data_IF_183907964439
#
_entry.id   IF_183907964439
#
_cell.length_a   1.000
_cell.length_b   1.000
_cell.length_c   1.000
_cell.angle_alpha   90.00
_cell.angle_beta   90.00
_cell.angle_gamma   90.00
#
_symmetry.space_group_name_H-M   'P 1'
#
loop_
_entity.id
_entity.type
_entity.pdbx_description
1 polymer ?
#
# COMPACT_ATOMS: atom_id res chain seq x y z
N UNK A 1 -20.52 15.72 3.19
CA UNK A 1 -20.12 14.94 2.22
C UNK A 1 -20.41 15.46 0.81
N UNK A 2 -19.19 15.82 -0.11
CA UNK A 2 -19.77 16.14 -1.37
C UNK A 2 -18.85 15.27 -2.20
N UNK A 3 -20.21 14.48 -2.88
CA UNK A 3 -20.10 13.77 -4.51
C UNK A 3 -19.74 14.92 -4.97
N UNK A 4 -18.85 14.82 -6.19
CA UNK A 4 -18.34 15.82 -6.89
C UNK A 4 -19.70 15.63 -7.51
N UNK A 5 -21.21 16.71 -7.60
CA UNK A 5 -22.08 16.83 -8.42
C UNK A 5 -21.66 17.69 -9.95
N UNK A 6 -21.87 16.88 -11.00
CA UNK A 6 -21.68 17.58 -12.28
C UNK A 6 -23.17 17.68 -12.66
N UNK A 7 -23.04 19.17 -13.54
CA UNK A 7 -25.03 19.11 -14.29
C UNK A 7 -24.79 18.06 -14.91
N UNK A 8 -24.63 17.04 -15.33
CA UNK A 8 -24.97 15.48 -16.05
C UNK A 8 -25.10 14.50 -14.99
N UNK A 9 -24.90 14.58 -13.34
CA UNK A 9 -25.09 13.34 -12.78
C UNK A 9 -26.61 12.91 -12.30
N UNK A 10 -26.47 11.65 -11.98
CA UNK A 10 -28.04 11.44 -12.06
C UNK A 10 -28.30 11.43 -10.68
N UNK A 11 -29.35 12.34 -10.05
CA UNK A 11 -29.16 12.69 -8.87
C UNK A 11 -29.52 11.87 -7.93
N UNK A 12 -30.43 10.42 -8.41
CA UNK A 12 -30.94 9.24 -7.73
C UNK A 12 -29.58 8.51 -7.25
N UNK A 13 -28.35 8.16 -8.42
CA UNK A 13 -27.07 7.64 -8.25
C UNK A 13 -26.53 8.46 -7.55
N UNK A 14 -26.38 9.63 -7.49
CA UNK A 14 -25.56 10.39 -6.19
C UNK A 14 -25.87 10.09 -4.78
N UNK A 15 -27.12 10.09 -4.73
CA UNK A 15 -27.89 9.83 -3.88
C UNK A 15 -27.68 8.49 -2.25
N UNK A 16 -27.35 7.85 -4.00
CA UNK A 16 -27.17 6.30 -3.57
C UNK A 16 -25.82 5.99 -3.12
N UNK A 17 -25.03 6.61 -4.01
CA UNK A 17 -23.36 7.22 -3.86
C UNK A 17 -23.19 7.35 -2.27
N UNK A 18 -24.08 8.28 -1.86
CA UNK A 18 -23.80 8.97 -0.89
C UNK A 18 -24.09 8.55 0.63
N UNK A 19 -25.48 7.50 0.17
CA UNK A 19 -26.00 6.43 1.52
C UNK A 19 -24.80 5.28 1.37
N UNK A 20 -24.16 4.88 0.44
CA UNK A 20 -23.24 3.82 0.70
C UNK A 20 -21.94 3.98 1.62
N UNK A 21 -21.62 5.31 1.22
CA UNK A 21 -20.48 5.74 2.08
C UNK A 21 -20.37 6.17 2.82
N UNK A 22 -21.71 6.80 3.45
CA UNK A 22 -22.30 7.03 4.69
C UNK A 22 -22.46 5.90 5.81
N UNK A 23 -23.40 5.13 4.96
CA UNK A 23 -23.39 3.64 5.95
C UNK A 23 -21.70 2.92 6.34
N UNK A 24 -20.75 2.77 5.25
CA UNK A 24 -19.52 2.73 5.24
C UNK A 24 -18.94 3.36 5.80
N UNK A 25 -18.96 4.22 6.24
CA UNK A 25 -18.20 5.39 7.66
C UNK A 25 -18.78 5.12 9.05
N UNK A 26 -20.45 5.03 8.83
CA UNK A 26 -20.87 4.37 10.09
C UNK A 26 -20.37 2.73 10.78
N UNK A 27 -20.21 2.04 9.52
CA UNK A 27 -20.00 0.54 9.81
C UNK A 27 -18.60 0.41 9.86
N UNK A 28 -17.65 1.53 9.97
CA UNK A 28 -16.30 1.26 10.37
C UNK A 28 -16.03 1.18 11.65
N UNK A 29 -14.64 -0.51 12.05
CA UNK A 29 -14.75 -0.33 13.27
C UNK A 29 -14.09 0.34 14.18
N UNK A 30 -14.73 0.62 15.08
CA UNK A 30 -13.86 1.04 16.70
C UNK A 30 -12.00 1.38 16.68
N UNK A 31 -11.55 0.75 16.03
CA UNK A 31 -10.10 0.81 15.87
C UNK A 31 -9.39 1.10 15.03
N UNK A 32 -10.15 1.44 13.91
CA UNK A 32 -9.08 1.67 12.14
C UNK A 32 -8.27 2.97 12.36
N UNK A 33 -7.55 2.66 12.95
CA UNK A 33 -6.29 3.89 12.39
C UNK A 33 -5.93 4.25 10.99
N UNK A 34 -5.06 4.81 11.25
CA UNK A 34 -4.06 4.94 9.36
C UNK A 34 -2.19 4.75 9.70
N UNK A 35 -1.93 4.49 9.42
CA UNK A 35 -0.16 4.64 9.06
C UNK A 35 0.30 5.05 8.09
N UNK A 36 1.62 5.55 8.10
CA UNK A 36 2.91 5.34 6.64
C UNK A 36 3.77 4.61 7.48
N UNK A 37 4.45 4.26 6.21
CA UNK A 37 6.08 3.75 6.53
C UNK A 37 7.13 4.16 5.33
N UNK A 38 7.61 4.94 5.58
CA UNK A 38 8.69 6.17 4.85
C UNK A 38 10.10 5.50 5.47
N UNK A 39 10.88 5.54 4.35
CA UNK A 39 12.40 5.43 4.15
C UNK A 39 12.78 7.01 4.46
N UNK A 40 13.99 6.77 5.35
CA UNK A 40 14.88 7.48 6.01
C UNK A 40 16.07 7.34 5.73
N UNK A 41 16.91 7.63 5.14
CA UNK A 41 18.57 8.06 4.97
C UNK A 41 18.93 8.86 5.69
N UNK A 42 19.69 8.34 6.57
CA UNK A 42 20.81 9.44 7.22
C UNK A 42 22.25 8.73 6.62
N UNK A 43 22.50 10.02 5.55
CA UNK A 43 24.52 9.85 5.41
C UNK A 43 24.82 11.58 6.08
N UNK A 44 25.94 11.49 5.86
CA UNK A 44 27.29 12.09 6.47
C UNK A 44 26.38 13.72 5.81
N UNK A 45 25.58 14.72 6.53
CA UNK A 45 25.31 16.28 5.98
C UNK A 45 24.23 15.96 4.93
N UNK A 46 23.44 14.95 4.91
CA UNK A 46 22.10 14.60 4.31
C UNK A 46 21.47 13.47 4.73
N UNK A 47 20.08 14.72 5.27
CA UNK A 47 19.07 13.81 6.31
C UNK A 47 17.93 13.63 5.09
N UNK A 48 17.43 12.65 4.46
CA UNK A 48 16.56 12.69 3.56
C UNK A 48 15.26 12.11 3.82
N UNK A 49 14.04 12.33 3.74
CA UNK A 49 12.73 11.57 3.64
C UNK A 49 12.79 11.83 2.70
N UNK A 50 12.18 9.59 2.13
CA UNK A 50 12.14 9.77 1.17
C UNK A 50 10.50 9.80 0.74
N UNK A 51 10.02 10.22 0.05
CA UNK A 51 8.50 10.52 -1.00
C UNK A 51 7.80 11.35 -0.12
N UNK A 52 8.39 12.40 1.32
CA UNK A 52 7.82 13.10 2.04
C UNK A 52 6.66 13.69 1.60
N UNK A 53 6.14 14.16 0.74
CA UNK A 53 5.52 15.34 0.38
C UNK A 53 4.15 14.28 0.04
N UNK A 54 4.43 12.79 -0.88
CA UNK A 54 3.56 11.87 -1.15
C UNK A 54 3.04 10.89 0.03
N UNK A 55 3.80 11.04 1.17
CA UNK A 55 3.09 10.26 2.32
C UNK A 55 2.52 11.26 2.99
N UNK A 56 2.65 12.06 3.09
CA UNK A 56 1.48 13.16 3.88
C UNK A 56 0.33 13.46 3.15
N UNK A 57 0.53 13.44 1.74
CA UNK A 57 -0.60 13.63 1.04
C UNK A 57 -1.48 12.66 0.90
N UNK A 58 -1.19 11.09 0.88
CA UNK A 58 -2.02 10.19 1.38
C UNK A 58 -2.40 9.94 2.65
N UNK A 59 -1.97 10.20 3.90
CA UNK A 59 -2.12 10.42 5.14
C UNK A 59 -3.29 11.50 5.28
N UNK A 60 -3.14 12.75 4.74
CA UNK A 60 -4.43 13.97 4.76
C UNK A 60 -5.51 12.91 3.52
N UNK A 61 -5.44 12.22 2.42
CA UNK A 61 -6.57 12.15 1.68
C UNK A 61 -7.41 10.84 3.13
N UNK A 62 -6.74 10.01 3.09
CA UNK A 62 -7.24 8.74 3.98
C UNK A 62 -8.10 9.42 5.21
N UNK A 63 -7.35 10.29 5.85
CA UNK A 63 -7.72 10.96 6.97
C UNK A 63 -9.16 11.66 6.76
N UNK A 64 -9.13 12.30 5.92
CA UNK A 64 -10.15 13.09 5.37
C UNK A 64 -11.46 11.90 5.08
N UNK A 65 -10.99 11.05 4.11
CA UNK A 65 -12.00 10.24 3.70
C UNK A 65 -12.69 9.50 4.34
N UNK A 66 -11.90 8.89 5.86
CA UNK A 66 -12.14 8.28 7.10
C UNK A 66 -12.77 8.71 7.77
N UNK A 67 -12.76 10.31 7.97
CA UNK A 67 -13.16 10.98 8.98
C UNK A 67 -12.37 10.90 10.15
N UNK A 68 -11.04 10.69 10.27
CA UNK A 68 -10.27 10.90 11.48
C UNK A 68 -9.37 12.49 11.31
N UNK A 69 -9.52 12.89 12.81
CA UNK A 69 -9.26 13.95 13.16
C UNK A 69 -7.25 14.16 12.55
N UNK A 70 -7.19 14.77 11.83
CA UNK A 70 -5.56 15.03 11.65
C UNK A 70 -4.86 16.47 11.12
N UNK A 71 -3.86 16.44 12.38
CA UNK A 71 -3.17 17.92 12.61
C UNK A 71 -1.58 17.34 11.59
N UNK A 72 -1.79 17.91 10.59
CA UNK A 72 -0.49 17.61 9.29
C UNK A 72 0.68 18.14 9.56
N UNK A 73 0.26 19.27 10.10
CA UNK A 73 1.55 20.34 10.86
C UNK A 73 2.23 19.20 12.07
N UNK A 74 1.19 18.96 12.78
CA UNK A 74 1.97 18.14 14.20
C UNK A 74 2.33 16.78 13.48
N UNK A 75 1.98 16.08 12.42
CA UNK A 75 2.59 15.02 11.79
C UNK A 75 3.90 15.32 10.89
N UNK A 76 4.19 16.34 10.38
CA UNK A 76 5.51 16.74 9.83
C UNK A 76 6.05 17.03 10.64
N UNK A 77 6.24 17.95 11.33
CA UNK A 77 7.10 18.17 12.58
C UNK A 77 7.05 16.71 13.29
N UNK A 78 7.02 15.84 13.72
CA UNK A 78 6.87 14.78 14.56
C UNK A 78 8.12 13.71 13.28
N UNK A 79 7.30 13.68 11.81
CA UNK A 79 8.89 13.30 10.90
C UNK A 79 9.99 13.60 11.14
N UNK A 80 10.07 15.31 10.67
CA UNK A 80 11.18 15.92 11.17
C UNK A 80 12.10 15.68 12.35
N UNK A 81 11.68 16.25 13.27
CA UNK A 81 12.21 15.61 14.49
C UNK A 81 12.70 14.36 14.46
N UNK A 82 12.01 13.25 14.46
CA UNK A 82 12.14 12.20 14.48
C UNK A 82 13.16 11.31 13.77
N UNK A 83 13.73 12.57 12.21
CA UNK A 83 14.60 12.25 11.56
C UNK A 83 16.27 13.15 11.84
N UNK A 84 15.48 13.91 12.28
CA UNK A 84 16.96 14.65 13.41
C UNK A 84 17.61 13.64 14.38
N UNK A 85 16.78 12.84 15.02
CA UNK A 85 17.11 12.24 16.07
C UNK A 85 17.88 10.50 15.90
N UNK A 86 17.57 10.43 14.47
CA UNK A 86 18.17 9.06 14.14
C UNK A 86 19.68 9.18 13.98
N UNK A 87 20.60 8.33 14.47
CA UNK A 87 21.99 8.02 13.88
C UNK A 87 22.69 7.92 12.15
N UNK A 88 23.73 8.67 12.11
CA UNK A 88 24.17 8.74 10.78
C UNK A 88 24.97 7.50 10.38
N UNK A 89 24.91 6.76 9.29
CA UNK A 89 25.10 5.54 8.70
C UNK A 89 24.26 4.54 8.37
N UNK A 90 23.37 5.13 8.32
CA UNK A 90 22.17 3.63 7.97
C UNK A 90 20.60 4.32 7.46
N UNK A 91 19.82 3.09 6.52
CA UNK A 91 18.57 3.60 6.16
C UNK A 91 17.72 3.11 7.15
N UNK A 92 16.99 3.70 7.82
CA UNK A 92 15.52 3.53 8.79
C UNK A 92 13.83 3.36 8.06
N UNK A 93 13.55 2.35 8.68
CA UNK A 93 12.49 2.87 8.26
C UNK A 93 11.63 3.20 9.53
N UNK A 94 11.19 4.50 9.36
CA UNK A 94 9.99 5.19 9.94
C UNK A 94 8.81 4.82 9.99
N UNK A 95 8.16 4.31 10.92
CA UNK A 95 6.43 4.33 11.05
C UNK A 95 6.12 5.15 12.14
N UNK A 96 5.01 6.01 11.31
CA UNK A 96 3.85 6.78 11.49
C UNK A 96 2.87 6.14 11.39
N UNK A 97 1.86 6.17 13.06
CA UNK A 97 0.77 5.92 13.29
C UNK A 97 -0.17 7.23 13.35
N UNK A 98 -1.55 7.12 12.82
CA UNK A 98 -2.93 8.04 13.30
C UNK A 98 -3.53 6.78 13.86
N UNK A 99 -3.51 7.55 14.82
CA UNK A 99 -4.97 6.69 15.87
C UNK A 99 -6.43 7.44 15.32
N UNK A 100 -7.84 6.01 15.98
CA UNK A 100 -9.35 7.10 15.17
C UNK A 100 -9.46 8.23 15.52
N UNK A 101 -8.54 8.32 16.79
CA UNK A 101 -8.95 9.53 18.10
C UNK A 101 -7.80 10.85 17.62
N UNK A 102 -7.35 10.49 16.43
CA UNK A 102 -6.49 12.00 15.83
C UNK A 102 -5.03 11.72 16.48
N UNK A 103 -4.46 10.89 17.45
CA UNK A 103 -3.13 10.60 18.24
C UNK A 103 -2.43 10.30 17.21
N UNK A 104 -0.95 11.17 17.32
CA UNK A 104 -0.33 10.25 16.40
C UNK A 104 1.43 9.98 17.47
N UNK A 105 1.83 8.63 16.67
CA UNK A 105 2.94 8.28 17.37
C UNK A 105 4.16 7.53 16.66
N UNK A 106 5.19 7.53 16.17
CA UNK A 106 5.80 7.56 15.56
C UNK A 106 6.93 6.24 16.59
N UNK A 107 7.32 4.93 15.03
CA UNK A 107 8.74 4.16 15.54
C UNK A 107 9.47 4.14 14.40
N UNK A 108 10.71 3.84 14.82
CA UNK A 108 12.02 3.45 13.96
C UNK A 108 12.47 2.33 13.75
N UNK A 109 13.06 2.04 12.94
CA UNK A 109 13.74 0.49 13.18
C UNK A 109 15.01 0.98 11.66
N UNK A 110 16.52 0.20 11.73
CA UNK A 110 17.65 -0.13 11.10
C UNK A 110 17.17 -0.82 10.08
N UNK A 111 17.13 -0.13 8.83
CA UNK A 111 16.42 -1.17 7.92
C UNK A 111 17.75 -1.79 6.80
N UNK A 112 17.44 -3.01 7.50
CA UNK A 112 18.04 -4.40 6.89
C UNK A 112 18.26 -4.60 5.22
N UNK A 113 19.60 -4.84 4.69
CA UNK A 113 19.90 -5.11 3.21
C UNK A 113 18.91 -6.04 2.84
N UNK A 114 18.44 -6.05 1.41
CA UNK A 114 17.40 -7.12 0.70
C UNK A 114 18.58 -8.10 -0.20
N UNK A 115 18.64 -8.97 -0.47
CA UNK A 115 19.27 -10.02 -1.38
C UNK A 115 18.58 -9.36 -2.69
N UNK A 116 19.32 -9.66 -3.84
CA UNK A 116 19.50 -9.54 -5.55
C UNK A 116 18.03 -9.82 -6.17
N UNK A 117 17.35 -10.84 -4.93
CA UNK A 117 16.00 -11.27 -5.43
C UNK A 117 15.01 -11.55 -4.08
N UNK A 118 13.54 -12.11 -4.16
CA UNK A 118 13.27 -12.21 -2.97
C UNK A 118 12.00 -13.59 -3.35
N UNK A 119 11.85 -14.38 -2.85
CA UNK A 119 10.70 -15.00 -2.65
C UNK A 119 9.28 -14.58 -2.15
N UNK A 120 8.65 -14.91 -3.40
CA UNK A 120 6.83 -14.68 -3.02
C UNK A 120 6.18 -16.15 -2.89
N UNK A 121 5.30 -15.72 -2.57
CA UNK A 121 3.78 -16.74 -2.01
C UNK A 121 2.92 -16.04 -2.38
N UNK A 122 1.76 -17.94 -2.99
CA UNK A 122 0.17 -17.01 -3.01
C UNK A 122 -0.21 -16.63 -1.95
N UNK A 123 -0.51 -15.95 -0.85
CA UNK A 123 -1.50 -15.93 0.29
C UNK A 123 -2.29 -16.92 0.13
N UNK A 124 -3.40 -17.68 -0.57
CA UNK A 124 -4.42 -18.38 -0.48
C UNK A 124 -3.98 -19.78 -0.26
N UNK A 125 -2.39 -20.08 -0.89
CA UNK A 125 -1.54 -21.71 -0.75
C UNK A 125 -1.40 -21.45 0.92
N UNK A 126 -0.26 -20.43 1.26
CA UNK A 126 0.12 -20.40 2.33
C UNK A 126 -0.50 -20.72 3.23
N UNK A 127 -1.60 -20.15 3.49
CA UNK A 127 -2.76 -19.76 4.69
C UNK A 127 -4.23 -21.11 4.43
N UNK A 128 -3.56 -22.03 3.97
CA UNK A 128 -4.39 -23.33 4.22
C UNK A 128 -5.21 -23.50 5.12
N UNK A 129 -6.21 -23.30 5.36
CA UNK A 129 -7.21 -23.81 6.65
C UNK A 129 -7.69 -22.63 7.53
N UNK A 130 -7.35 -21.41 6.80
CA UNK A 130 -8.07 -20.09 7.80
C UNK A 130 -9.60 -19.95 7.40
N UNK A 131 -10.02 -19.42 8.20
CA UNK A 131 -11.35 -19.37 8.23
C UNK A 131 -12.45 -18.60 7.45
N UNK A 132 -11.50 -17.64 7.14
CA UNK A 132 -11.74 -16.71 6.07
C UNK A 132 -11.87 -16.64 4.83
N UNK A 133 -12.66 -15.94 4.06
CA UNK A 133 -11.69 -16.09 2.66
C UNK A 133 -10.88 -14.86 2.78
N UNK A 134 -9.19 -15.67 1.74
CA UNK A 134 -8.49 -15.14 1.49
C UNK A 134 -8.58 -14.37 -0.15
N UNK A 135 -9.31 -14.34 -0.47
CA UNK A 135 -9.36 -13.39 -1.65
C UNK A 135 -10.49 -11.95 -1.21
N UNK A 136 -9.43 -11.07 -1.53
CA UNK A 136 -9.75 -9.63 -1.58
C UNK A 136 -11.12 -9.03 -1.74
N UNK A 137 -11.94 -8.53 -1.11
CA UNK A 137 -13.04 -7.98 -1.79
C UNK A 137 -13.08 -6.50 -2.56
N UNK A 138 -12.61 -6.67 -4.09
CA UNK A 138 -12.50 -5.18 -4.83
C UNK A 138 -13.04 -4.20 -4.50
N UNK A 139 -14.07 -4.50 -4.42
CA UNK A 139 -15.45 -3.16 -4.07
C UNK A 139 -15.32 -2.68 -2.61
N UNK A 140 -14.02 -2.86 -1.73
CA UNK A 140 -13.99 -2.78 -0.12
C UNK A 140 -13.23 -1.12 -0.13
N UNK A 141 -13.95 -0.02 -0.06
CA UNK A 141 -13.32 0.98 0.12
C UNK A 141 -12.31 1.38 0.65
N UNK A 142 -11.78 0.24 1.92
CA UNK A 142 -10.79 0.40 2.83
C UNK A 142 -9.60 -0.13 1.63
N UNK A 143 -9.51 -1.29 1.42
CA UNK A 143 -8.32 -1.10 0.29
C UNK A 143 -7.27 0.19 -0.25
N UNK A 144 -8.11 0.96 -0.54
CA UNK A 144 -8.09 2.72 -1.41
C UNK A 144 -6.64 3.27 0.23
N UNK A 145 -7.30 2.83 1.12
CA UNK A 145 -6.33 3.45 2.01
C UNK A 145 -5.08 2.76 3.00
N UNK A 146 -4.62 3.18 3.79
CA UNK A 146 -3.33 2.48 4.37
C UNK A 146 -3.47 2.35 6.05
N UNK A 147 -4.57 1.00 6.09
CA UNK A 147 -5.42 1.11 7.61
C UNK A 147 -4.15 0.44 8.09
N UNK A 148 -4.54 0.56 9.33
CA UNK A 148 -4.14 -0.80 10.66
C UNK A 148 -5.26 -1.61 10.65
N UNK A 149 -6.67 -2.04 9.24
CA UNK A 149 -7.18 -3.28 9.48
C UNK A 149 -6.58 -4.24 8.48
N UNK A 150 -5.16 -5.03 8.63
CA UNK A 150 -4.85 -5.49 7.65
C UNK A 150 -4.05 -6.57 8.29
N UNK A 151 -5.41 -7.66 9.36
CA UNK A 151 -5.03 -8.70 9.77
C UNK A 151 -4.59 -9.84 9.02
N UNK A 152 -5.38 -10.04 7.38
CA UNK A 152 -5.49 -11.27 6.69
C UNK A 152 -3.54 -10.68 5.84
N UNK A 153 -3.57 -9.61 5.55
CA UNK A 153 -2.44 -9.10 5.31
C UNK A 153 -1.35 -9.85 6.09
N UNK A 154 -1.10 -9.05 7.10
CA UNK A 154 0.19 -9.15 8.46
C UNK A 154 0.23 -11.19 8.57
N UNK A 155 -1.11 -11.43 8.61
CA UNK A 155 -0.89 -13.31 8.66
C UNK A 155 -0.04 -13.70 7.43
N UNK A 156 -0.84 -13.32 6.24
CA UNK A 156 0.00 -13.70 5.09
C UNK A 156 1.40 -13.43 5.15
N UNK A 157 1.74 -12.17 5.19
CA UNK A 157 3.28 -11.79 5.43
C UNK A 157 4.25 -12.52 6.17
N UNK A 158 3.47 -12.67 7.67
CA UNK A 158 4.05 -13.39 8.81
C UNK A 158 4.29 -14.58 8.40
N UNK A 159 3.55 -16.01 7.70
CA UNK A 159 3.89 -16.92 7.06
C UNK A 159 4.84 -16.74 5.75
N UNK A 160 4.57 -16.01 5.07
CA UNK A 160 5.75 -16.18 3.90
C UNK A 160 7.34 -15.46 5.17
N UNK A 161 7.10 -15.14 5.42
CA UNK A 161 8.14 -14.84 5.88
C UNK A 161 9.00 -16.44 6.92
N UNK A 162 8.28 -16.62 7.93
CA UNK A 162 7.95 -18.02 8.10
C UNK A 162 8.48 -19.49 7.51
N UNK A 163 8.24 -19.21 6.01
CA UNK A 163 8.68 -19.66 4.76
C UNK A 163 10.12 -19.28 4.28
N UNK A 164 10.38 -18.43 4.53
CA UNK A 164 11.73 -17.39 4.15
C UNK A 164 11.64 -16.66 3.19
N UNK A 165 10.56 -16.49 2.62
CA UNK A 165 10.10 -15.30 1.53
C UNK A 165 9.84 -14.04 2.12
N UNK A 166 9.88 -13.16 1.28
CA UNK A 166 9.80 -11.82 1.84
C UNK A 166 8.25 -11.15 1.85
N UNK A 167 7.23 -11.67 1.05
CA UNK A 167 5.81 -11.23 1.15
C UNK A 167 5.03 -12.01 0.36
N UNK A 168 3.84 -12.52 0.25
CA UNK A 168 2.42 -13.02 -0.09
C UNK A 168 1.88 -12.35 -0.69
N UNK A 169 1.41 -12.50 -2.12
CA UNK A 169 0.24 -11.93 -3.19
C UNK A 169 -1.10 -12.18 -3.01
N UNK A 170 -1.74 -11.77 -3.07
CA UNK A 170 -3.21 -11.74 -3.14
C UNK A 170 -4.14 -11.73 -4.18
N UNK A 171 -4.93 -12.20 -4.62
CA UNK A 171 -6.00 -12.60 -5.64
C UNK A 171 -7.51 -11.74 -5.12
N UNK A 172 -8.61 -11.08 -5.33
CA UNK A 172 -9.88 -10.53 -5.30
C UNK A 172 -10.58 -11.72 -5.53
N UNK A 173 -11.91 -11.59 -5.66
CA UNK A 173 -13.16 -12.43 -5.92
C UNK A 173 -12.93 -13.15 -7.56
N UNK A 174 -12.62 -11.87 -8.52
CA UNK A 174 -12.64 -12.17 -9.42
C UNK A 174 -11.77 -13.09 -9.91
N UNK A 175 -10.63 -13.39 -9.29
CA UNK A 175 -9.72 -13.97 -9.99
C UNK A 175 -8.20 -12.82 -10.29
N UNK A 176 -8.63 -12.04 -9.91
CA UNK A 176 -7.63 -10.58 -10.25
C UNK A 176 -6.57 -10.89 -9.21
N UNK A 177 -4.94 -10.74 -9.46
CA UNK A 177 -3.95 -10.11 -9.21
C UNK A 177 -4.34 -8.68 -8.14
N UNK A 178 -4.18 -8.57 -6.95
CA UNK A 178 -4.08 -7.24 -6.60
C UNK A 178 -2.98 -6.92 -6.00
N UNK A 179 -2.33 -6.71 -4.92
CA UNK A 179 -0.76 -6.85 -4.24
C UNK A 179 -0.49 -7.41 -3.07
N UNK A 180 0.81 -7.29 -2.95
CA UNK A 180 1.21 -8.18 -2.04
C UNK A 180 1.01 -7.39 -0.46
N UNK A 181 1.11 -8.52 0.52
CA UNK A 181 0.97 -7.85 2.12
C UNK A 181 1.58 -6.36 2.23
N UNK A 182 2.58 -5.95 1.89
CA UNK A 182 3.26 -5.13 2.32
C UNK A 182 3.98 -4.24 0.51
N UNK A 183 3.87 -4.75 -0.51
CA UNK A 183 4.27 -3.98 -1.68
C UNK A 183 2.79 -4.23 -3.24
N UNK A 184 3.29 -3.13 -3.71
CA UNK A 184 2.60 -3.48 -5.28
C UNK A 184 3.47 -3.97 -6.27
N UNK A 185 2.80 -4.97 -7.10
CA UNK A 185 3.50 -6.03 -7.96
C UNK A 185 3.69 -5.28 -9.13
N UNK A 186 4.60 -5.80 -9.82
CA UNK A 186 4.65 -5.17 -11.24
C UNK A 186 5.42 -6.95 -12.32
N UNK A 187 4.86 -7.05 -12.94
CA UNK A 187 5.28 -8.16 -14.08
C UNK A 187 5.39 -7.47 -15.55
N UNK A 188 6.54 -8.13 -16.12
CA UNK A 188 6.75 -7.64 -17.65
C UNK A 188 6.54 -9.19 -18.27
N UNK A 189 5.44 -8.68 -18.87
CA UNK A 189 5.48 -10.18 -20.00
C UNK A 189 6.48 -10.42 -21.38
N UNK A 190 6.64 -11.80 -21.35
CA UNK A 190 7.71 -12.23 -22.47
C UNK A 190 7.38 -11.45 -23.42
N UNK A 191 8.72 -10.70 -24.50
CA UNK A 191 9.00 -10.24 -25.36
C UNK A 191 7.82 -8.85 -25.10
N UNK A 192 7.80 -8.02 -24.19
CA UNK A 192 7.31 -6.51 -23.78
C UNK A 192 8.49 -5.92 -22.81
N UNK A 193 8.76 -4.68 -23.17
CA UNK A 193 9.50 -4.16 -22.16
C UNK A 193 8.32 -2.87 -21.55
N UNK A 194 7.12 -3.61 -21.65
CA UNK A 194 5.94 -2.74 -20.59
C UNK A 194 6.36 -3.33 -18.93
N UNK A 195 5.95 -2.51 -18.37
CA UNK A 195 5.52 -2.98 -16.89
C UNK A 195 4.03 -3.04 -16.43
N UNK A 196 3.72 -4.28 -16.33
CA UNK A 196 1.84 -4.36 -16.06
C UNK A 196 1.95 -4.36 -14.42
N UNK A 197 0.81 -3.71 -13.76
CA UNK A 197 0.90 -3.94 -12.38
C UNK A 197 -1.06 -3.48 -12.48
N UNK A 198 -1.63 -4.21 -11.15
CA UNK A 198 -3.46 -4.10 -10.91
C UNK A 198 -3.47 -2.75 -11.00
N UNK A 199 -4.71 -2.72 -11.20
CA UNK A 199 -5.73 -1.49 -11.62
C UNK A 199 -6.41 -0.87 -10.34
N UNK A 200 -6.10 0.16 -9.97
CA UNK A 200 -7.08 0.52 -8.21
C UNK A 200 -8.46 -0.17 -8.23
N UNK A 201 -8.87 -0.37 -9.36
CA UNK A 201 -10.52 -1.06 -9.31
C UNK A 201 -10.02 -2.76 -9.00
N UNK A 202 -9.09 -3.19 -9.35
CA UNK A 202 -9.02 -4.31 -8.71
C UNK A 202 -8.89 -4.88 -7.03
N UNK A 203 -8.68 -3.93 -6.29
CA UNK A 203 -8.31 -3.42 -4.76
C UNK A 203 -7.25 -3.67 -4.54
N UNK A 204 -6.37 -2.68 -4.87
CA UNK A 204 -5.06 -2.01 -4.71
C UNK A 204 -5.06 -1.05 -3.63
N UNK A 205 -4.03 -0.99 -3.00
CA UNK A 205 -3.57 0.78 -2.24
C UNK A 205 -3.10 1.63 -3.37
N UNK A 206 -3.32 2.46 -3.55
CA UNK A 206 -2.61 3.67 -4.29
C UNK A 206 -1.76 3.92 -3.47
N UNK A 207 -0.12 2.83 -3.78
CA UNK A 207 1.17 3.14 -3.29
C UNK A 207 1.82 4.28 -3.63
N UNK A 208 2.59 4.81 -2.96
CA UNK A 208 3.15 6.23 -3.06
C UNK A 208 4.60 5.78 -4.55
N UNK A 209 5.12 5.20 -4.22
CA UNK A 209 6.03 4.14 -5.06
C UNK A 209 5.23 4.14 -6.63
N UNK A 210 4.27 3.01 -6.42
CA UNK A 210 3.22 2.24 -7.50
C UNK A 210 3.27 3.90 -7.81
N UNK A 211 2.28 4.73 -7.98
CA UNK A 211 1.97 6.30 -8.39
C UNK A 211 3.57 6.32 -8.94
N UNK A 212 4.56 7.34 -8.08
CA UNK A 212 5.60 7.35 -9.13
C UNK A 212 6.18 6.69 -10.50
N UNK A 213 5.76 5.61 -9.78
CA UNK A 213 6.15 4.14 -11.26
C UNK A 213 5.38 4.41 -12.25
N UNK A 214 4.51 4.90 -12.18
CA UNK A 214 3.18 4.76 -13.25
C UNK A 214 3.30 6.16 -14.17
N UNK A 215 3.47 7.56 -12.94
CA UNK A 215 3.80 8.62 -13.62
C UNK A 215 5.27 9.08 -14.37
N UNK A 216 6.48 8.05 -14.52
CA UNK A 216 7.33 7.92 -14.91
C UNK A 216 7.51 7.33 -16.29
N UNK A 217 7.39 8.17 -17.81
CA UNK A 217 7.16 7.50 -18.63
C UNK A 217 8.66 6.66 -19.12
N UNK A 218 9.92 6.96 -18.13
CA UNK A 218 11.00 6.14 -18.71
C UNK A 218 11.01 4.42 -18.05
N UNK A 219 9.88 4.50 -16.91
CA UNK A 219 9.62 2.57 -16.89
C UNK A 219 8.42 1.74 -17.67
N UNK A 220 7.91 2.88 -18.09
CA UNK A 220 6.89 2.35 -19.38
C UNK A 220 6.07 1.31 -18.57
N UNK A 221 5.26 1.93 -17.29
CA UNK A 221 4.19 0.63 -16.70
C UNK A 221 3.04 1.04 -16.87
N UNK A 222 2.26 0.57 -16.56
CA UNK A 222 0.89 0.71 -16.79
C UNK A 222 0.05 -0.23 -16.06
N UNK A 223 -1.47 0.03 -15.91
CA UNK A 223 -2.18 -0.59 -15.29
C UNK A 223 -2.89 -1.40 -16.03
N UNK A 224 -3.21 -2.86 -15.94
CA UNK A 224 -3.66 -4.10 -16.58
C UNK A 224 -4.41 -4.93 -15.21
N UNK A 225 -5.60 -5.28 -15.75
CA UNK A 225 -6.01 -6.81 -15.09
C UNK A 225 -4.93 -7.98 -15.23
N UNK A 226 -4.65 -8.53 -14.36
CA UNK A 226 -3.61 -9.33 -14.37
C UNK A 226 -4.19 -10.99 -13.38
N UNK A 227 -3.94 -11.99 -13.76
CA UNK A 227 -3.75 -13.35 -13.24
C UNK A 227 -3.27 -13.43 -12.15
N UNK A 228 -3.27 -15.22 -12.10
CA UNK A 228 -2.28 -15.80 -11.42
C UNK A 228 -1.26 -16.02 -12.90
N UNK A 229 -2.09 -16.76 -14.10
CA UNK A 229 -0.99 -17.20 -14.88
C UNK A 229 0.13 -16.21 -15.77
N UNK A 230 -0.72 -14.73 -15.68
CA UNK A 230 0.28 -13.81 -16.03
C UNK A 230 1.49 -13.68 -15.25
N UNK A 231 1.70 -13.51 -14.02
CA UNK A 231 2.65 -13.85 -12.78
C UNK A 231 3.50 -15.19 -13.60
N UNK A 232 2.80 -16.54 -13.10
CA UNK A 232 3.44 -17.58 -13.70
C UNK A 232 4.68 -17.61 -14.88
N UNK A 233 3.41 -16.99 -15.78
CA UNK A 233 4.10 -16.30 -17.44
C UNK A 233 5.27 -15.52 -17.63
N UNK A 234 5.08 -14.96 -16.64
CA UNK A 234 6.03 -13.82 -16.80
C UNK A 234 7.14 -13.58 -17.02
N UNK A 235 7.99 -12.80 -17.48
CA UNK A 235 9.29 -12.58 -18.00
C UNK A 235 10.44 -12.22 -16.55
N UNK A 236 9.82 -11.09 -15.71
CA UNK A 236 10.13 -10.61 -14.93
C UNK A 236 8.72 -10.22 -13.79
N UNK A 237 9.06 -10.31 -12.33
CA UNK A 237 8.42 -10.03 -11.31
C UNK A 237 9.20 -9.26 -10.17
N UNK A 238 8.44 -8.01 -9.97
CA UNK A 238 9.05 -7.03 -9.44
C UNK A 238 8.18 -6.66 -8.33
N UNK A 239 8.31 -6.14 -7.13
CA UNK A 239 7.72 -5.77 -6.01
C UNK A 239 7.99 -4.14 -6.08
N UNK A 240 7.22 -3.27 -5.12
CA UNK A 240 7.43 -2.16 -5.28
C UNK A 240 7.02 -1.50 -3.90
N UNK A 241 7.89 -1.04 -2.85
CA UNK A 241 7.20 0.09 -1.92
C UNK A 241 7.80 1.00 -1.64
N UNK A 242 7.53 2.16 -1.23
CA UNK A 242 8.59 3.30 -0.74
C UNK A 242 9.82 3.52 0.27
N UNK A 243 9.57 2.05 1.24
CA UNK A 243 10.76 1.73 1.90
C UNK A 243 11.96 1.16 1.11
N UNK A 244 11.33 0.53 0.34
CA UNK A 244 12.47 -0.18 -0.35
C UNK A 244 13.15 -0.27 -1.89
N UNK A 245 12.22 0.55 -2.08
CA UNK A 245 12.29 0.53 -4.05
C UNK A 245 11.46 -0.46 -4.50
N UNK A 246 12.01 -1.02 -5.97
CA UNK A 246 11.69 -1.69 -6.27
C UNK A 246 12.77 -2.75 -6.04
N UNK A 247 12.26 -4.02 -5.98
CA UNK A 247 12.28 -5.30 -5.42
C UNK A 247 12.06 -6.38 -6.80
N UNK A 248 13.41 -7.22 -7.22
CA UNK A 248 13.29 -8.34 -8.13
C UNK A 248 12.47 -9.51 -6.83
N UNK A 249 11.50 -10.06 -7.83
CA UNK A 249 10.87 -11.53 -7.32
C UNK A 249 10.88 -12.75 -7.81
N UNK A 250 10.42 -13.39 -7.34
CA UNK A 250 10.17 -15.30 -7.89
C UNK A 250 8.91 -15.76 -6.99
N UNK A 251 8.39 -16.34 -7.71
CA UNK A 251 7.50 -17.39 -7.00
C UNK A 251 8.25 -18.55 -6.77
#
# INVERSE_FOLDING_TARGET
MGAGITIDSDPIAEYEECQIKAAFLSSLPSGVGLFETIRFNAQEGIRRIAHYHEHLDRLSYSAKALRIPLDINAASALLEQSAMHLPTRSAYRVRLDLSRLGELSISSAVLDDLPSSVQVFWAHEILKGATHSLRMQSNNPLLLHKTTQRKVYDLAWQKAVSLGGFDALFINERGELTEGGRTSIFVRPHHSDEWLTPPLSAGVLPGVLRSSILRNPALKAREANLTIDDVIGANEIMLSNALRGMIKAHL
#
